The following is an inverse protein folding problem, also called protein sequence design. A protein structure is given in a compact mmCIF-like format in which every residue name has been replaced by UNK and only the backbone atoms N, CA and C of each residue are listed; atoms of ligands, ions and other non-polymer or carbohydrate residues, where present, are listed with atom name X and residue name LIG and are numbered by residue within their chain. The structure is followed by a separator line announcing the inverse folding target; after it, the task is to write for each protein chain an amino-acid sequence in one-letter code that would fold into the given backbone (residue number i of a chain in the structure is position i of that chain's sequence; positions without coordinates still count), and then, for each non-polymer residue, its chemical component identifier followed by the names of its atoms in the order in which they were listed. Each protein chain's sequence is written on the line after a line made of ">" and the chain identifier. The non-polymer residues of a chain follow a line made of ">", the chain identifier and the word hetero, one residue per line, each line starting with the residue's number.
data_IF_565357467172
#
_entry.id   IF_565357467172
#
_cell.length_a   1.000
_cell.length_b   1.000
_cell.length_c   1.000
_cell.angle_alpha   90.00
_cell.angle_beta   90.00
_cell.angle_gamma   90.00
#
_symmetry.space_group_name_H-M   'P 1'
#
loop_
_entity.id
_entity.type
_entity.pdbx_description
1 polymer ?
#
# COMPACT_ATOMS: atom_id res chain seq x y z
N UNK A 1 -8.16 -1.24 24.82
CA UNK A 1 -8.90 -0.47 24.28
C UNK A 1 -7.74 0.43 23.31
N UNK A 2 -8.09 0.02 21.94
CA UNK A 2 -7.48 0.49 21.19
C UNK A 2 -7.71 2.31 20.83
N UNK A 3 -6.95 2.99 20.75
CA UNK A 3 -6.81 4.69 20.84
C UNK A 3 -7.19 4.92 19.46
N UNK A 4 -8.33 5.63 19.75
CA UNK A 4 -9.12 6.33 18.52
C UNK A 4 -7.84 7.08 18.08
N UNK A 5 -8.14 7.26 16.26
CA UNK A 5 -7.38 8.19 16.17
C UNK A 5 -7.81 9.44 15.06
N UNK A 6 -7.42 10.64 15.79
CA UNK A 6 -7.29 12.17 16.02
C UNK A 6 -6.52 12.60 14.60
N UNK A 7 -7.19 12.63 13.72
CA UNK A 7 -6.36 13.19 11.88
C UNK A 7 -6.13 14.43 12.34
N UNK A 8 -4.79 14.53 11.73
CA UNK A 8 -4.98 16.14 10.95
C UNK A 8 -4.95 15.57 9.67
N UNK A 9 -5.83 16.31 8.81
CA UNK A 9 -5.78 16.52 7.11
C UNK A 9 -5.35 17.75 6.83
N UNK A 10 -4.27 17.08 6.11
CA UNK A 10 -3.63 18.41 5.24
C UNK A 10 -3.73 17.50 4.07
N UNK A 11 -3.82 19.09 3.23
CA UNK A 11 -4.52 18.90 1.47
C UNK A 11 -3.71 19.85 0.60
N UNK A 12 -3.21 19.59 0.16
CA UNK A 12 -2.12 19.59 -0.54
C UNK A 12 -3.19 20.25 -2.01
N UNK A 13 -3.53 21.94 -2.01
CA UNK A 13 -4.80 22.69 -2.43
C UNK A 13 -4.36 22.60 -4.24
N UNK A 14 -2.95 22.47 -4.23
CA UNK A 14 -2.46 22.42 -5.91
C UNK A 14 -2.02 21.50 -6.44
N UNK A 15 -2.18 20.45 -5.81
CA UNK A 15 -2.39 19.03 -6.71
C UNK A 15 -3.51 18.24 -6.41
N UNK A 16 -4.64 18.45 -5.21
CA UNK A 16 -5.45 17.84 -4.67
C UNK A 16 -6.63 18.02 -5.82
N UNK A 17 -7.89 17.96 -5.66
CA UNK A 17 -9.30 17.81 -6.65
C UNK A 17 -10.06 18.22 -5.57
N UNK A 18 -10.14 19.47 -5.89
CA UNK A 18 -12.15 19.59 -4.92
C UNK A 18 -12.76 18.92 -4.80
N UNK A 19 -13.37 18.08 -5.94
CA UNK A 19 -14.21 17.22 -6.03
C UNK A 19 -14.52 16.10 -5.23
N UNK A 20 -12.80 15.83 -4.97
CA UNK A 20 -13.01 14.32 -4.45
C UNK A 20 -12.83 14.63 -2.73
N UNK A 21 -13.09 15.78 -2.17
CA UNK A 21 -12.67 16.63 -0.69
C UNK A 21 -13.43 15.50 -0.15
N UNK A 22 -14.93 15.58 -0.30
CA UNK A 22 -16.00 14.74 0.88
C UNK A 22 -15.47 13.47 0.82
N UNK A 23 -15.39 13.16 -0.46
CA UNK A 23 -14.76 11.20 -0.36
C UNK A 23 -13.69 11.30 0.84
N UNK A 24 -12.27 12.00 0.47
CA UNK A 24 -11.41 11.81 1.20
C UNK A 24 -12.45 11.80 3.17
N UNK A 25 -12.72 12.86 3.64
CA UNK A 25 -13.22 13.29 4.56
C UNK A 25 -14.36 11.83 4.96
N UNK A 26 -15.02 11.36 4.05
CA UNK A 26 -15.75 9.97 4.56
C UNK A 26 -15.15 8.71 4.64
N UNK A 27 -13.58 8.75 3.90
CA UNK A 27 -12.71 7.53 3.66
C UNK A 27 -12.53 7.83 4.94
N UNK A 28 -11.93 8.71 5.77
CA UNK A 28 -11.42 8.92 7.04
C UNK A 28 -12.74 8.30 8.06
N UNK A 29 -13.65 8.84 8.14
CA UNK A 29 -14.28 8.97 9.18
C UNK A 29 -15.01 7.34 9.26
N UNK A 30 -15.17 6.62 8.03
CA UNK A 30 -15.62 5.61 7.99
C UNK A 30 -14.56 4.50 7.71
N UNK A 31 -13.41 4.88 7.91
CA UNK A 31 -12.50 3.89 7.70
C UNK A 31 -12.92 2.60 6.25
N UNK A 32 -12.55 1.63 6.51
CA UNK A 32 -13.04 0.70 5.66
C UNK A 32 -13.24 -0.43 6.83
N UNK A 33 -14.23 -0.67 7.53
CA UNK A 33 -14.65 -2.12 8.39
C UNK A 33 -13.92 -3.34 7.37
N UNK A 34 -13.93 -3.41 6.15
CA UNK A 34 -13.95 -4.54 5.17
C UNK A 34 -12.36 -4.61 4.88
N UNK A 35 -11.86 -3.43 4.95
CA UNK A 35 -9.99 -3.41 4.54
C UNK A 35 -9.49 -2.91 5.81
N UNK A 36 -9.54 -3.48 7.18
CA UNK A 36 -8.88 -2.97 8.21
C UNK A 36 -8.31 -1.95 9.04
N UNK A 37 -8.53 -1.12 8.06
CA UNK A 37 -8.11 0.45 8.09
C UNK A 37 -9.11 1.20 9.28
N UNK A 38 -8.22 1.71 10.15
CA UNK A 38 -8.79 2.50 11.52
C UNK A 38 -9.68 3.60 11.13
N UNK A 39 -11.04 3.26 11.97
CA UNK A 39 -11.73 4.39 11.87
C UNK A 39 -10.90 5.61 12.47
N UNK A 40 -11.05 7.29 12.09
CA UNK A 40 -10.92 8.07 13.23
C UNK A 40 -11.31 9.52 13.48
N UNK A 41 -11.70 10.23 14.36
CA UNK A 41 -12.04 12.09 14.19
C UNK A 41 -11.31 12.64 13.74
N UNK A 42 -12.13 13.23 12.80
CA UNK A 42 -10.68 14.76 11.83
C UNK A 42 -10.78 15.69 13.09
N UNK A 43 -10.09 15.80 13.52
CA UNK A 43 -9.96 17.73 14.25
C UNK A 43 -8.92 18.38 13.33
N UNK A 44 -8.16 18.53 13.07
CA UNK A 44 -7.79 19.67 11.72
C UNK A 44 -8.48 19.20 10.53
N UNK A 45 -8.31 20.16 9.55
CA UNK A 45 -8.31 20.29 8.45
C UNK A 45 -8.02 21.61 7.23
N UNK A 46 -6.89 21.41 6.79
CA UNK A 46 -6.25 22.10 6.25
C UNK A 46 -6.04 21.89 5.02
N UNK A 47 -6.14 22.98 4.13
CA UNK A 47 -5.98 22.81 2.58
C UNK A 47 -5.10 24.68 2.28
N UNK A 48 -3.55 23.92 2.31
CA UNK A 48 -2.51 24.82 1.64
C UNK A 48 -2.40 25.14 -0.20
N UNK A 49 -2.23 26.17 -0.30
CA UNK A 49 -1.91 26.82 -1.16
C UNK A 49 -2.11 28.50 -1.24
N UNK A 50 -2.02 29.00 -3.08
CA UNK A 50 -2.57 30.19 -3.49
C UNK A 50 -3.72 30.65 -3.82
N UNK A 51 -4.09 31.44 -2.83
CA UNK A 51 -5.64 31.58 -2.97
C UNK A 51 -6.12 32.56 -3.35
N UNK A 52 -4.79 33.43 -4.46
CA UNK A 52 -5.33 34.54 -5.16
C UNK A 52 -5.02 34.01 -6.55
N UNK A 53 -5.00 32.09 -6.78
CA UNK A 53 -4.90 32.10 -7.93
C UNK A 53 -6.11 31.49 -8.61
N UNK A 54 -6.57 31.06 -9.91
CA UNK A 54 -8.03 30.22 -10.38
C UNK A 54 -7.92 29.02 -10.06
N UNK A 55 -6.60 28.33 -10.03
CA UNK A 55 -7.14 26.64 -9.71
C UNK A 55 -7.68 26.93 -8.11
N UNK A 56 -7.92 27.85 -7.53
CA UNK A 56 -7.82 27.65 -6.12
C UNK A 56 -9.73 28.18 -6.20
N UNK A 57 -10.35 28.52 -6.96
CA UNK A 57 -11.41 29.24 -6.91
C UNK A 57 -12.44 27.80 -6.68
N UNK A 58 -12.30 26.47 -7.17
CA UNK A 58 -13.08 25.45 -7.03
C UNK A 58 -13.26 24.97 -5.12
N UNK A 59 -12.07 25.28 -4.55
CA UNK A 59 -12.15 24.63 -2.84
C UNK A 59 -12.73 25.53 -1.95
N UNK A 60 -13.76 27.36 -2.88
CA UNK A 60 -14.18 28.06 -1.92
C UNK A 60 -15.73 27.78 -1.39
N UNK A 61 -16.27 26.72 -2.10
CA UNK A 61 -17.55 26.60 -1.78
C UNK A 61 -17.71 25.39 -0.90
N UNK A 62 -16.29 24.73 -0.43
CA UNK A 62 -16.25 23.51 0.00
C UNK A 62 -15.61 23.88 1.62
N UNK A 63 -14.68 24.79 1.67
CA UNK A 63 -14.11 26.14 2.55
C UNK A 63 -15.33 26.14 3.99
N UNK A 64 -16.58 26.85 3.43
CA UNK A 64 -17.44 26.80 4.81
C UNK A 64 -18.35 25.65 5.00
N UNK A 65 -19.32 24.62 3.72
CA UNK A 65 -19.61 23.58 3.54
C UNK A 65 -19.04 22.84 4.96
N UNK A 66 -18.07 22.49 4.80
CA UNK A 66 -17.33 21.32 4.94
C UNK A 66 -15.98 22.14 6.31
N UNK A 67 -16.45 23.30 6.98
CA UNK A 67 -15.68 23.62 8.04
C UNK A 67 -13.91 23.14 7.91
N UNK A 68 -13.16 23.95 6.22
CA UNK A 68 -11.89 23.84 6.14
C UNK A 68 -11.23 25.03 6.40
N UNK A 69 -10.10 25.08 6.93
CA UNK A 69 -9.04 25.88 7.45
C UNK A 69 -8.33 26.09 5.80
N UNK A 70 -8.56 27.23 5.58
CA UNK A 70 -7.50 27.65 4.08
C UNK A 70 -6.27 28.33 4.99
N UNK A 71 -4.82 28.00 4.19
CA UNK A 71 -3.88 28.43 4.59
C UNK A 71 -3.28 28.66 3.16
N UNK A 72 -2.91 30.72 3.61
CA UNK A 72 -2.74 30.82 2.33
C UNK A 72 -1.11 30.88 2.32
N UNK A 73 -0.07 31.07 1.14
CA UNK A 73 0.61 30.45 0.54
C UNK A 73 1.18 31.16 -0.58
N UNK A 74 1.59 32.59 -0.66
CA UNK A 74 2.41 32.50 -2.37
C UNK A 74 3.32 31.89 -2.65
N UNK A 75 2.85 31.74 -4.32
CA UNK A 75 4.06 31.24 -5.15
C UNK A 75 4.70 31.64 -5.57
N UNK A 76 5.80 32.61 -4.97
CA UNK A 76 7.30 32.67 -4.80
C UNK A 76 8.04 31.14 -5.77
N UNK A 77 7.99 30.13 -5.61
CA UNK A 77 8.91 28.96 -5.70
C UNK A 77 7.44 28.17 -5.95
N UNK A 78 8.21 26.69 -7.00
CA UNK A 78 7.24 25.97 -6.85
C UNK A 78 6.76 24.68 -5.72
N UNK A 79 7.77 25.13 -4.94
CA UNK A 79 8.07 24.26 -3.25
C UNK A 79 7.34 25.08 -2.30
N UNK A 80 6.34 26.24 -2.00
CA UNK A 80 6.31 27.47 -1.48
C UNK A 80 5.27 26.85 -0.66
N UNK A 81 4.04 26.19 -1.26
CA UNK A 81 3.12 25.41 -0.54
C UNK A 81 3.79 23.95 0.25
N UNK A 82 4.34 23.18 -0.16
CA UNK A 82 4.67 22.02 0.26
C UNK A 82 5.75 22.35 1.35
N UNK A 83 6.46 23.09 1.33
CA UNK A 83 6.99 23.76 2.31
C UNK A 83 5.95 24.34 3.75
N UNK A 84 5.39 25.25 3.44
CA UNK A 84 4.24 25.66 4.39
C UNK A 84 3.61 24.13 4.89
N UNK A 85 2.89 23.37 4.16
CA UNK A 85 2.31 22.48 4.51
C UNK A 85 3.21 21.63 5.56
N UNK A 86 4.48 21.10 4.92
CA UNK A 86 5.43 20.48 5.91
C UNK A 86 5.83 21.06 7.09
N UNK A 87 5.74 22.30 7.80
CA UNK A 87 6.09 23.28 8.72
C UNK A 87 4.75 22.90 9.36
N UNK A 88 3.90 23.34 9.20
CA UNK A 88 2.35 23.27 9.58
C UNK A 88 2.62 21.74 10.42
N UNK A 89 3.09 20.80 9.83
CA UNK A 89 2.40 19.44 10.08
C UNK A 89 3.48 19.18 11.14
N UNK A 90 4.91 19.79 11.37
CA UNK A 90 5.93 19.11 12.08
C UNK A 90 5.96 19.88 13.31
N UNK A 91 4.65 21.58 13.20
CA UNK A 91 4.28 22.33 14.16
C UNK A 91 2.86 21.59 14.86
N UNK A 92 2.41 20.91 14.42
CA UNK A 92 0.96 19.85 14.94
C UNK A 92 1.82 18.89 15.61
N UNK A 93 2.61 18.01 15.13
CA UNK A 93 2.58 17.12 15.67
C UNK A 93 3.66 17.63 17.27
N UNK A 94 4.21 18.49 17.57
CA UNK A 94 5.36 18.98 18.94
C UNK A 94 3.85 20.15 19.58
N UNK A 95 3.18 20.48 19.13
CA UNK A 95 1.97 21.64 19.83
C UNK A 95 0.57 21.04 19.93
N UNK A 96 0.16 19.76 18.98
CA UNK A 96 -0.89 19.01 19.76
C UNK A 96 -1.15 18.13 19.70
N UNK A 97 -0.94 17.33 21.33
CA UNK A 97 -0.36 15.87 21.59
C UNK A 97 -1.56 14.99 21.53
N UNK A 98 -2.88 15.51 21.16
CA UNK A 98 -3.97 15.04 21.00
C UNK A 98 -4.45 14.98 19.63
N UNK A 99 -3.36 14.72 18.57
CA UNK A 99 -3.39 14.12 17.18
C UNK A 99 -2.52 13.12 17.21
N UNK A 100 -2.82 11.91 17.09
CA UNK A 100 -2.07 10.82 16.61
C UNK A 100 -2.01 10.25 15.71
N UNK A 101 -2.88 10.83 14.35
CA UNK A 101 -2.59 10.32 13.09
C UNK A 101 -2.41 11.52 11.94
N UNK A 102 -2.01 11.90 10.96
CA UNK A 102 -2.20 12.88 9.91
C UNK A 102 -2.52 11.49 8.64
N UNK A 103 -3.19 12.79 7.58
CA UNK A 103 -3.86 12.37 6.52
C UNK A 103 -2.82 13.28 5.48
N UNK A 104 -2.53 12.92 4.62
CA UNK A 104 -2.05 13.69 3.54
C UNK A 104 -2.60 13.82 2.27
N UNK A 105 -2.89 14.33 1.66
CA UNK A 105 -3.75 14.41 0.36
C UNK A 105 -2.88 15.48 -0.43
N UNK A 106 -2.13 14.56 -1.10
CA UNK A 106 -1.31 15.18 -2.85
C UNK A 106 -0.76 13.15 -3.01
N UNK A 107 -0.41 13.34 -4.64
CA UNK A 107 0.24 12.64 -4.95
C UNK A 107 2.09 13.05 -5.58
N UNK A 108 2.53 14.35 -5.00
CA UNK A 108 3.90 14.39 -4.63
C UNK A 108 4.63 13.44 -3.89
N UNK A 109 5.81 12.76 -4.81
CA UNK A 109 6.68 12.36 -3.69
C UNK A 109 7.64 12.78 -2.93
N UNK A 110 7.46 14.48 -2.62
CA UNK A 110 8.06 15.37 -1.49
C UNK A 110 7.74 14.96 -0.01
N UNK A 111 6.71 14.53 -0.36
CA UNK A 111 5.76 14.18 1.41
C UNK A 111 6.24 13.17 1.91
N UNK A 112 7.34 12.35 0.94
CA UNK A 112 8.26 11.31 1.55
C UNK A 112 8.67 11.54 2.67
N UNK A 113 9.34 12.49 3.28
CA UNK A 113 10.34 12.33 3.96
C UNK A 113 9.17 12.93 5.30
N UNK A 114 8.12 13.78 4.89
CA UNK A 114 7.51 14.44 5.90
C UNK A 114 6.54 12.99 6.66
N UNK A 115 6.19 11.84 5.58
CA UNK A 115 5.63 10.53 6.34
C UNK A 115 6.54 9.95 7.59
N UNK A 116 7.69 9.84 6.73
CA UNK A 116 8.46 8.52 7.37
C UNK A 116 8.79 9.73 9.04
N UNK A 117 9.54 11.25 9.03
CA UNK A 117 8.98 12.06 10.10
C UNK A 117 7.90 11.68 11.25
N UNK A 118 6.85 11.86 10.77
CA UNK A 118 5.50 11.54 11.09
C UNK A 118 5.44 10.53 11.83
N UNK A 119 5.73 9.08 11.45
CA UNK A 119 6.41 7.85 12.18
C UNK A 119 7.28 7.78 12.67
N UNK A 120 8.10 8.53 12.89
CA UNK A 120 9.46 8.49 13.23
C UNK A 120 8.74 9.09 14.45
N UNK A 121 7.82 9.81 14.97
CA UNK A 121 7.08 10.44 16.00
C UNK A 121 6.13 9.09 16.66
N UNK A 122 5.93 8.07 15.73
CA UNK A 122 4.73 6.87 16.28
C UNK A 122 3.57 7.42 16.05
N UNK A 123 3.19 8.15 15.23
CA UNK A 123 1.76 8.74 15.01
C UNK A 123 1.62 7.81 13.13
N UNK A 124 0.44 8.27 13.45
CA UNK A 124 -0.50 7.17 12.43
C UNK A 124 -0.07 8.12 11.00
N UNK A 125 0.31 7.22 9.77
CA UNK A 125 0.05 8.56 8.42
C UNK A 125 -0.56 7.52 7.20
N UNK A 126 -1.72 8.07 6.84
CA UNK A 126 -2.58 7.82 5.79
C UNK A 126 -1.91 8.45 4.35
N UNK A 127 -1.47 8.40 3.53
CA UNK A 127 -1.30 8.58 2.41
C UNK A 127 -2.85 8.63 1.20
N UNK A 128 -3.54 10.07 0.85
CA UNK A 128 -4.20 9.56 -0.41
C UNK A 128 -3.52 10.45 -1.55
N UNK A 129 -3.78 9.99 -2.75
CA UNK A 129 -3.36 10.27 -3.94
C UNK A 129 -3.80 9.45 -5.05
N UNK A 130 -3.03 9.14 -6.43
CA UNK A 130 -3.68 9.22 -7.32
C UNK A 130 -2.81 7.99 -8.37
N UNK A 131 -2.98 7.38 -8.72
CA UNK A 131 -2.36 5.94 -9.57
C UNK A 131 -0.65 6.46 -9.56
N UNK A 132 -0.74 7.20 -9.98
CA UNK A 132 0.63 7.92 -10.47
C UNK A 132 1.69 8.03 -9.61
N UNK A 133 1.03 7.98 -8.43
CA UNK A 133 1.65 8.32 -6.93
C UNK A 133 3.07 7.41 -7.05
N UNK A 134 4.26 7.92 -6.51
CA UNK A 134 5.55 6.74 -6.61
C UNK A 134 5.23 5.70 -5.24
N UNK A 135 5.90 5.09 -5.58
CA UNK A 135 5.71 4.17 -4.87
C UNK A 135 6.71 4.56 -3.06
N UNK A 136 7.57 5.38 -3.15
CA UNK A 136 8.68 5.76 -2.75
C UNK A 136 7.74 5.94 -1.09
N UNK A 137 6.81 7.16 -1.41
CA UNK A 137 5.88 8.21 -0.80
C UNK A 137 4.39 7.18 0.25
N UNK A 138 4.42 6.57 -1.52
CA UNK A 138 3.25 4.95 -0.69
C UNK A 138 3.68 3.90 0.61
N UNK A 139 4.99 4.06 0.51
CA UNK A 139 5.59 2.95 1.30
C UNK A 139 6.43 3.66 2.98
N UNK A 140 6.44 5.27 2.62
CA UNK A 140 6.78 6.08 3.99
C UNK A 140 5.43 5.78 4.51
N UNK A 141 4.43 5.72 4.10
CA UNK A 141 2.76 6.19 5.13
C UNK A 141 2.87 4.89 5.87
N UNK A 142 1.59 4.61 6.64
CA UNK A 142 1.14 3.35 7.13
C UNK A 142 0.01 2.70 6.50
N UNK A 143 -0.88 3.48 5.64
CA UNK A 143 -1.66 2.92 4.45
C UNK A 143 -2.00 4.19 3.74
N UNK A 144 -2.35 3.85 2.27
CA UNK A 144 -2.12 4.71 0.73
C UNK A 144 -3.72 3.99 0.66
N UNK A 145 -4.74 5.43 -0.19
CA UNK A 145 -5.43 4.62 -0.42
C UNK A 145 -5.27 5.64 -1.87
N UNK A 146 -5.54 5.29 -3.02
CA UNK A 146 -5.96 5.58 -4.11
C UNK A 146 -7.03 6.76 -4.34
N UNK A 147 -7.20 7.49 -5.15
CA UNK A 147 -8.28 8.27 -5.26
C UNK A 147 -9.33 7.83 -6.14
N UNK A 148 -9.15 7.05 -6.67
CA UNK A 148 -10.42 5.84 -7.83
C UNK A 148 -10.71 5.03 -6.78
N UNK A 149 -10.24 5.09 -5.46
CA UNK A 149 -10.68 3.56 -4.49
C UNK A 149 -11.61 4.67 -3.41
N UNK A 150 -11.93 5.73 -3.54
CA UNK A 150 -12.69 6.76 -2.49
C UNK A 150 -14.23 6.44 -2.60
N UNK A 151 -14.73 6.22 -1.37
CA UNK A 151 -16.19 6.51 -1.75
C UNK A 151 -17.00 7.07 -2.39
N UNK A 152 -17.67 6.91 -3.70
CA UNK A 152 -18.77 7.42 -4.40
C UNK A 152 -20.21 8.17 -3.37
N UNK A 153 -20.37 9.55 -3.76
CA UNK A 153 -21.24 10.88 -3.03
C UNK A 153 -21.81 10.39 -4.30
N UNK A 154 -23.21 10.17 -3.72
CA UNK A 154 -24.70 10.38 -4.77
C UNK A 154 -24.89 11.86 -5.22
N UNK A 155 -23.88 12.67 -5.31
CA UNK A 155 -24.32 14.08 -6.19
C UNK A 155 -23.39 14.10 -7.01
N UNK A 156 -22.03 13.31 -7.15
CA UNK A 156 -20.81 13.66 -7.65
C UNK A 156 -21.21 12.10 -8.62
N UNK A 157 -21.79 12.27 -9.77
CA UNK A 157 -22.18 11.37 -10.84
C UNK A 157 -20.79 12.24 -12.03
N UNK A 158 -19.96 12.88 -11.46
CA UNK A 158 -18.56 13.51 -12.74
C UNK A 158 -18.32 11.88 -12.88
N UNK A 159 -18.83 12.02 -14.83
CA UNK A 159 -18.47 10.81 -15.12
C UNK A 159 -16.54 10.36 -15.07
N UNK A 160 -16.27 10.16 -14.19
CA UNK A 160 -14.84 9.58 -14.03
C UNK A 160 -15.20 8.21 -13.93
N UNK A 161 -15.40 7.89 -15.14
CA UNK A 161 -15.01 6.16 -15.67
C UNK A 161 -14.11 5.82 -14.81
N UNK A 162 -14.89 4.96 -14.01
CA UNK A 162 -13.69 3.70 -13.47
C UNK A 162 -13.71 2.87 -14.26
N UNK A 163 -12.74 3.36 -14.85
CA UNK A 163 -11.94 2.63 -15.62
C UNK A 163 -10.69 1.42 -14.69
N UNK A 164 -11.87 0.74 -14.00
CA UNK A 164 -11.26 -0.32 -13.89
C UNK A 164 -10.44 -1.00 -15.11
N UNK A 165 -9.24 -0.69 -15.03
CA UNK A 165 -7.98 -1.79 -16.20
C UNK A 165 -8.64 -2.56 -16.45
N UNK A 166 -9.16 -3.95 -17.39
CA UNK A 166 -9.37 -5.39 -17.04
C UNK A 166 -7.92 -5.72 -16.33
N UNK A 167 -8.58 -6.69 -15.32
CA UNK A 167 -7.86 -7.38 -14.22
C UNK A 167 -6.48 -8.24 -15.14
N UNK A 168 -5.54 -7.52 -15.97
CA UNK A 168 -4.80 -8.75 -16.29
C UNK A 168 -4.89 -9.88 -15.46
N UNK A 169 -4.25 -11.09 -15.87
CA UNK A 169 -4.53 -12.53 -15.79
C UNK A 169 -3.46 -12.93 -14.89
N UNK A 170 -1.98 -12.30 -15.34
CA UNK A 170 -0.66 -12.00 -14.51
C UNK A 170 -0.59 -11.29 -13.43
N UNK A 171 -1.63 -10.12 -12.99
CA UNK A 171 -2.10 -9.34 -12.10
C UNK A 171 -2.61 -10.74 -10.91
N UNK A 172 -3.18 -11.36 -11.25
CA UNK A 172 -4.34 -12.17 -10.60
C UNK A 172 -3.44 -13.42 -9.86
N UNK A 173 -2.52 -13.97 -10.30
CA UNK A 173 -1.75 -14.69 -10.13
C UNK A 173 -0.75 -13.95 -9.09
N UNK A 174 0.09 -12.97 -9.67
CA UNK A 174 0.63 -12.38 -8.46
C UNK A 174 0.46 -11.88 -7.46
N UNK A 175 -1.40 -11.80 -7.32
CA UNK A 175 -1.90 -11.32 -5.83
C UNK A 175 -2.32 -12.30 -5.07
N UNK A 176 -2.28 -13.85 -5.72
CA UNK A 176 -2.87 -14.33 -4.92
C UNK A 176 -1.84 -15.11 -4.40
N UNK A 177 -0.36 -15.41 -5.26
CA UNK A 177 1.07 -15.27 -4.78
C UNK A 177 1.87 -14.77 -3.28
N UNK A 178 1.41 -13.03 -3.43
CA UNK A 178 1.43 -12.29 -2.25
C UNK A 178 0.51 -12.43 -1.21
N UNK A 179 -0.34 -12.59 -1.53
CA UNK A 179 -1.64 -12.81 -0.25
C UNK A 179 -0.83 -14.29 0.29
N UNK A 180 -1.02 -15.57 0.08
CA UNK A 180 -0.24 -16.65 -0.05
C UNK A 180 0.92 -16.41 1.02
N UNK A 181 2.09 -15.83 0.35
CA UNK A 181 3.45 -15.65 0.86
C UNK A 181 3.29 -14.54 2.25
N UNK A 182 2.07 -13.71 2.56
CA UNK A 182 2.32 -13.13 3.45
C UNK A 182 1.49 -13.93 4.48
N UNK A 183 0.74 -14.45 4.45
CA UNK A 183 0.03 -15.86 5.22
C UNK A 183 1.18 -16.78 5.57
N UNK A 184 2.13 -16.80 4.73
CA UNK A 184 2.89 -18.00 5.19
C UNK A 184 3.94 -17.29 6.29
N UNK A 185 4.30 -15.81 6.21
CA UNK A 185 5.02 -15.01 7.07
C UNK A 185 4.51 -15.27 8.59
N UNK A 186 3.32 -15.00 8.79
CA UNK A 186 2.21 -14.43 9.64
C UNK A 186 2.02 -16.04 10.82
N UNK A 187 1.95 -17.25 10.06
CA UNK A 187 1.32 -18.75 10.43
C UNK A 187 2.83 -19.33 10.87
N UNK A 188 2.81 -19.81 12.22
CA UNK A 188 3.85 -21.29 12.35
C UNK A 188 3.46 -22.69 12.37
N UNK A 189 2.45 -22.49 11.50
CA UNK A 189 2.06 -24.06 11.30
C UNK A 189 1.32 -23.87 9.95
N UNK A 190 1.62 -25.15 8.92
CA UNK A 190 0.35 -25.02 7.78
C UNK A 190 -1.11 -25.33 8.00
N UNK A 191 -1.90 -25.77 9.59
CA UNK A 191 -2.80 -26.11 9.61
C UNK A 191 -3.82 -25.00 9.82
N UNK A 192 -2.88 -23.61 10.83
CA UNK A 192 -3.41 -23.20 12.07
C UNK A 192 -4.35 -22.27 11.36
N UNK A 193 -5.55 -21.23 11.81
CA UNK A 193 -6.32 -20.61 11.48
C UNK A 193 -5.82 -19.23 11.91
N UNK A 194 -5.87 -18.22 10.62
CA UNK A 194 -5.03 -16.78 10.82
C UNK A 194 -6.01 -15.81 10.91
N UNK A 195 -6.32 -15.17 12.19
CA UNK A 195 -7.91 -13.84 11.67
C UNK A 195 -7.13 -12.63 10.48
N UNK A 196 -8.05 -13.01 9.79
CA UNK A 196 -8.15 -11.80 8.73
C UNK A 196 -7.94 -10.71 8.94
N UNK A 197 -8.09 -10.05 9.93
CA UNK A 197 -7.40 -8.77 10.61
C UNK A 197 -5.50 -8.77 10.63
N UNK A 198 -5.91 -9.75 11.14
CA UNK A 198 -3.92 -10.09 11.78
C UNK A 198 -3.26 -9.76 10.13
N UNK A 199 -3.81 -10.82 9.10
CA UNK A 199 -3.55 -10.90 7.47
C UNK A 199 -3.55 -9.45 6.94
N UNK A 200 -4.77 -8.60 7.15
CA UNK A 200 -4.69 -7.17 6.74
C UNK A 200 -4.06 -6.19 7.37
N UNK A 201 -3.18 -6.74 8.53
CA UNK A 201 -2.08 -5.72 9.34
C UNK A 201 -1.08 -6.29 8.46
N UNK A 202 -0.55 -7.40 8.54
CA UNK A 202 0.69 -7.67 7.61
C UNK A 202 0.73 -7.43 6.36
N UNK A 203 -0.04 -7.65 5.45
CA UNK A 203 -0.46 -7.04 4.00
C UNK A 203 -0.24 -5.74 4.17
N UNK A 204 -0.51 -4.86 5.13
CA UNK A 204 -0.50 -3.09 5.03
C UNK A 204 1.14 -2.81 5.33
N UNK A 205 1.47 -3.50 6.23
CA UNK A 205 2.87 -3.30 6.74
C UNK A 205 3.69 -3.65 5.77
N UNK A 206 3.76 -4.40 4.31
CA UNK A 206 4.28 -5.31 3.63
C UNK A 206 3.86 -4.34 2.29
N UNK A 207 2.91 -3.50 1.84
CA UNK A 207 1.78 -2.92 0.69
C UNK A 207 1.66 -1.87 1.60
N UNK A 208 1.82 -0.83 2.17
CA UNK A 208 0.49 0.00 2.43
C UNK A 208 -0.34 0.34 1.39
N UNK A 209 -0.16 0.52 -0.14
CA UNK A 209 -1.07 0.82 -0.99
C UNK A 209 -1.94 -0.42 -1.16
N UNK A 210 -1.98 -2.03 -1.01
CA UNK A 210 -2.57 -2.74 -1.04
C UNK A 210 -4.30 -2.15 -0.85
N UNK A 211 -5.31 -2.80 -1.90
CA UNK A 211 -6.43 -1.88 -1.57
C UNK A 211 -7.28 -3.20 -2.10
N UNK A 212 -8.51 -4.19 -1.61
CA UNK A 212 -9.26 -5.04 -2.06
C UNK A 212 -10.17 -4.23 -3.32
N UNK A 213 -10.29 -3.15 -3.27
CA UNK A 213 -11.47 -2.29 -4.68
C UNK A 213 -10.46 -1.98 -6.02
N UNK A 214 -9.34 -1.98 -5.83
CA UNK A 214 -8.76 -1.84 -6.69
C UNK A 214 -8.62 -2.94 -7.63
N UNK A 215 -8.11 -4.56 -6.63
CA UNK A 215 -8.86 -5.61 -7.43
C UNK A 215 -10.54 -5.91 -7.67
N UNK A 216 -11.29 -5.24 -7.68
CA UNK A 216 -13.24 -5.40 -7.72
C UNK A 216 -13.28 -6.06 -6.79
N UNK A 217 -12.69 -6.21 -5.32
CA UNK A 217 -13.37 -6.43 -4.97
C UNK A 217 -13.85 -5.80 -3.34
N UNK A 218 -15.39 -5.79 -2.49
CA UNK A 218 -15.78 -4.98 -1.81
C UNK A 218 -14.75 -4.55 -0.28
N UNK A 219 -13.87 -5.75 0.41
CA UNK A 219 -12.96 -6.14 1.13
C UNK A 219 -12.14 -7.42 0.91
N UNK A 220 -11.37 -7.35 2.05
CA UNK A 220 -10.66 -8.30 2.02
C UNK A 220 -10.94 -9.57 2.13
N UNK A 221 -11.94 -9.71 2.90
CA UNK A 221 -12.79 -11.14 2.97
C UNK A 221 -13.21 -11.61 1.40
N UNK A 222 -13.88 -11.11 0.93
CA UNK A 222 -14.21 -11.04 -0.51
C UNK A 222 -12.81 -11.65 -1.38
N UNK A 223 -12.05 -10.63 -1.74
CA UNK A 223 -11.12 -10.60 -2.01
C UNK A 223 -9.90 -12.22 -1.85
N UNK A 224 -10.05 -12.70 -0.68
CA UNK A 224 -9.64 -14.19 -0.47
C UNK A 224 -10.20 -14.99 -0.48
N UNK A 225 -11.40 -15.10 -0.48
CA UNK A 225 -12.43 -16.02 -1.08
C UNK A 225 -12.90 -15.89 -2.48
N UNK A 226 -12.34 -14.96 -2.99
CA UNK A 226 -12.17 -15.70 -4.24
C UNK A 226 -11.30 -16.99 -5.33
N UNK A 227 -10.22 -16.91 -3.84
CA UNK A 227 -8.79 -17.71 -4.28
C UNK A 227 -9.21 -18.83 -3.59
N UNK A 228 -9.39 -20.08 -4.49
CA UNK A 228 -9.36 -21.31 -3.97
C UNK A 228 -8.64 -22.24 -3.37
N UNK A 229 -6.72 -21.50 -3.04
CA UNK A 229 -6.47 -21.64 -2.16
C UNK A 229 -6.77 -21.61 -0.79
N UNK A 230 -7.84 -20.54 -0.49
CA UNK A 230 -8.08 -19.96 1.12
C UNK A 230 -9.59 -20.41 1.16
N UNK A 231 -9.71 -20.50 2.77
CA UNK A 231 -10.88 -21.10 3.41
C UNK A 231 -10.84 -20.19 4.68
N UNK A 232 -12.02 -20.12 4.61
CA UNK A 232 -12.59 -18.62 5.12
C UNK A 232 -13.59 -19.03 5.89
N UNK A 233 -13.54 -18.57 7.45
CA UNK A 233 -14.84 -19.03 8.39
C UNK A 233 -14.83 -17.73 8.90
N UNK A 234 -16.49 -17.43 9.71
CA UNK A 234 -17.00 -16.63 10.36
C UNK A 234 -16.97 -16.80 11.87
N UNK A 235 -17.31 -16.34 12.74
CA UNK A 235 -17.17 -16.32 14.48
C UNK A 235 -18.89 -16.19 14.45
N UNK A 236 -19.33 -15.99 15.49
CA UNK A 236 -20.70 -15.55 15.37
C UNK A 236 -20.61 -14.02 16.10
N UNK A 237 -19.42 -13.45 16.55
CA UNK A 237 -19.53 -11.91 17.15
C UNK A 237 -20.14 -10.78 16.43
N UNK A 238 -21.03 -10.27 16.76
CA UNK A 238 -21.23 -8.65 16.11
C UNK A 238 -20.40 -7.53 15.88
N UNK A 239 -19.38 -7.30 15.43
CA UNK A 239 -19.48 -7.39 14.11
C UNK A 239 -18.58 -9.17 13.98
N UNK A 240 -18.93 -9.50 12.83
CA UNK A 240 -18.13 -11.50 13.01
C UNK A 240 -16.45 -10.90 12.71
N UNK A 241 -15.40 -11.83 13.28
CA UNK A 241 -14.22 -12.08 13.15
C UNK A 241 -14.01 -12.89 12.06
N UNK A 242 -13.45 -12.85 11.36
CA UNK A 242 -13.36 -13.78 10.02
C UNK A 242 -11.86 -14.11 10.00
N UNK A 243 -11.52 -15.72 10.20
CA UNK A 243 -10.02 -16.37 10.17
C UNK A 243 -10.67 -16.97 8.58
N UNK A 244 -9.09 -17.37 8.83
CA UNK A 244 -8.87 -17.65 6.97
C UNK A 244 -7.71 -18.92 7.33
N UNK A 245 -7.60 -20.00 6.17
CA UNK A 245 -6.77 -20.96 6.39
C UNK A 245 -6.24 -21.22 4.92
N UNK A 246 -4.96 -21.81 4.41
CA UNK A 246 -4.65 -22.17 3.43
C UNK A 246 -4.51 -23.59 2.88
N UNK A 247 -5.05 -24.11 2.02
CA UNK A 247 -5.01 -25.72 1.95
C UNK A 247 -3.66 -26.14 1.95
N UNK A 248 -3.23 -27.21 2.57
CA UNK A 248 -2.07 -27.98 1.93
C UNK A 248 -1.65 -28.09 0.94
N UNK A 249 -1.90 -28.15 -0.30
CA UNK A 249 -1.60 -28.15 -2.08
C UNK A 249 -1.31 -27.03 -1.74
N UNK A 250 -1.91 -25.70 -1.87
CA UNK A 250 -1.45 -24.36 -2.12
C UNK A 250 -0.39 -23.94 -1.07
N UNK A 251 0.18 -24.89 0.02
CA UNK A 251 1.37 -24.21 0.88
C UNK A 251 2.36 -25.21 -0.25
N UNK A 252 1.98 -26.06 -0.63
CA UNK A 252 3.12 -26.50 -1.93
C UNK A 252 3.15 -26.03 -3.08
N UNK A 253 1.72 -25.40 -3.70
CA UNK A 253 1.83 -24.60 -5.11
C UNK A 253 2.00 -23.77 -5.58
N UNK A 254 2.66 -23.08 -4.30
CA UNK A 254 3.58 -21.76 -4.94
C UNK A 254 4.08 -22.12 -6.16
N UNK A 255 3.99 -22.20 -7.52
CA UNK A 255 4.64 -22.59 -8.89
C UNK A 255 6.10 -22.17 -8.40
N UNK A 256 7.23 -23.35 -7.83
CA UNK A 256 8.62 -23.02 -7.21
C UNK A 256 9.11 -22.55 -8.86
N UNK A 257 9.32 -21.76 -9.55
CA UNK A 257 9.77 -21.55 -10.55
C UNK A 257 11.32 -21.97 -10.67
N UNK A 258 11.36 -22.60 -11.63
CA UNK A 258 12.54 -23.17 -11.76
C UNK A 258 13.76 -22.77 -12.87
N UNK A 259 15.06 -21.78 -12.36
CA UNK A 259 15.75 -21.49 -12.99
C UNK A 259 16.89 -21.43 -13.07
N UNK A 260 18.21 -20.78 -13.82
CA UNK A 260 19.48 -20.65 -13.47
C UNK A 260 20.05 -20.04 -13.04
N UNK A 261 21.43 -20.25 -11.82
CA UNK A 261 22.01 -18.86 -11.58
C UNK A 261 22.78 -18.11 -12.27
N UNK A 262 22.49 -16.90 -12.95
CA UNK A 262 23.15 -16.48 -14.20
C UNK A 262 24.15 -15.41 -14.00
N UNK A 263 24.21 -15.14 -12.32
CA UNK A 263 24.87 -14.20 -11.18
C UNK A 263 25.01 -14.13 -10.02
N UNK A 264 26.05 -14.43 -9.20
CA UNK A 264 26.32 -14.29 -7.79
C UNK A 264 27.27 -13.20 -7.46
N UNK A 265 27.36 -12.32 -6.88
CA UNK A 265 28.18 -11.55 -6.20
C UNK A 265 28.19 -10.52 -4.76
N UNK A 266 28.97 -11.73 -3.89
CA UNK A 266 28.79 -11.18 -2.55
C UNK A 266 27.77 -11.67 -1.77
N UNK A 267 26.49 -10.68 -1.50
CA UNK A 267 24.95 -11.18 -0.94
C UNK A 267 23.92 -11.51 -1.68
N UNK A 268 24.43 -10.97 -3.16
CA UNK A 268 23.35 -10.91 -4.18
C UNK A 268 23.16 -11.58 -5.44
N UNK A 269 22.49 -12.27 -6.12
CA UNK A 269 22.18 -12.63 -7.28
C UNK A 269 21.28 -12.64 -8.02
N UNK A 270 21.25 -13.41 -9.34
CA UNK A 270 20.54 -13.22 -10.30
C UNK A 270 20.20 -14.62 -11.14
N UNK A 271 18.84 -14.60 -11.17
CA UNK A 271 18.52 -16.23 -11.92
C UNK A 271 17.97 -15.56 -13.51
N UNK A 272 18.20 -16.45 -14.17
CA UNK A 272 17.78 -16.28 -15.20
C UNK A 272 16.51 -17.71 -15.83
N UNK A 273 15.63 -17.15 -16.15
CA UNK A 273 14.26 -17.57 -16.23
C UNK A 273 14.02 -16.78 -17.81
N UNK A 274 12.52 -18.27 -18.03
CA UNK A 274 12.39 -17.57 -19.44
C UNK A 274 11.42 -16.28 -19.44
N UNK A 275 11.07 -16.00 -18.47
CA UNK A 275 10.00 -14.55 -18.55
C UNK A 275 11.25 -13.31 -17.91
N UNK A 276 12.05 -13.48 -17.78
CA UNK A 276 13.41 -12.47 -17.62
C UNK A 276 14.14 -12.75 -16.16
N UNK A 277 15.15 -12.00 -15.97
CA UNK A 277 16.07 -12.00 -14.50
C UNK A 277 15.22 -12.14 -13.60
N UNK A 278 15.69 -12.15 -12.34
CA UNK A 278 14.96 -12.45 -11.14
C UNK A 278 16.31 -12.04 -10.01
N UNK A 279 16.06 -10.98 -9.42
CA UNK A 279 17.23 -10.32 -8.44
C UNK A 279 17.18 -11.10 -7.00
N UNK A 280 18.15 -11.68 -6.43
CA UNK A 280 17.99 -12.00 -4.77
C UNK A 280 18.80 -11.73 -4.03
N UNK A 281 18.87 -11.90 -3.01
CA UNK A 281 19.83 -11.67 -1.83
C UNK A 281 20.23 -12.64 -1.19
N UNK A 282 21.40 -13.17 -0.39
CA UNK A 282 21.89 -14.50 0.00
C UNK A 282 20.72 -14.33 1.64
N UNK A 283 19.76 -13.74 1.98
CA UNK A 283 19.06 -13.96 3.02
C UNK A 283 17.32 -14.66 2.56
N UNK A 284 17.18 -14.79 1.15
CA UNK A 284 16.34 -15.32 0.51
C UNK A 284 16.71 -16.68 0.32
N UNK A 285 18.16 -17.07 0.11
CA UNK A 285 18.59 -18.56 0.00
C UNK A 285 18.06 -19.27 1.27
N UNK A 286 17.39 -21.00 0.72
CA UNK A 286 16.96 -21.12 2.43
C UNK A 286 18.00 -21.77 2.98
N UNK A 287 17.48 -22.19 4.41
CA UNK A 287 18.90 -22.44 5.60
C UNK A 287 19.64 -23.56 5.01
N UNK A 288 18.78 -24.73 4.36
CA UNK A 288 19.91 -26.20 3.87
C UNK A 288 20.42 -25.95 2.49
N UNK A 289 20.43 -24.55 1.84
CA UNK A 289 21.06 -24.41 0.50
C UNK A 289 22.01 -23.49 1.16
N UNK A 290 21.82 -22.53 2.04
CA UNK A 290 22.98 -21.95 2.22
C UNK A 290 24.76 -22.40 2.40
N UNK A 291 24.81 -23.31 2.96
CA UNK A 291 26.24 -24.24 3.58
C UNK A 291 26.53 -24.59 2.07
N UNK A 292 25.59 -24.46 0.84
CA UNK A 292 26.40 -24.90 -0.65
C UNK A 292 26.56 -23.39 -1.73
N UNK A 293 28.00 -23.22 -1.85
CA UNK A 293 28.02 -22.35 -2.64
C UNK A 293 27.76 -22.51 -3.80
N UNK A 294 26.81 -20.94 -3.87
CA UNK A 294 25.82 -21.14 -5.12
C UNK A 294 26.82 -20.35 -6.07
N UNK A 295 26.78 -20.99 -7.36
CA UNK A 295 27.77 -20.55 -8.59
C UNK A 295 26.84 -20.61 -9.74
N UNK A 296 27.42 -19.75 -10.75
CA UNK A 296 26.86 -19.42 -11.57
C UNK A 296 26.65 -20.97 -12.70
N UNK A 297 25.41 -21.37 -13.35
CA UNK A 297 25.06 -22.04 -13.76
C UNK A 297 23.93 -23.23 -13.05
N UNK A 298 24.29 -23.01 -11.94
CA UNK A 298 23.02 -24.24 -10.80
C UNK A 298 21.90 -23.94 -11.21
N UNK A 299 21.47 -24.94 -11.30
CA UNK A 299 19.63 -25.00 -11.30
C UNK A 299 19.23 -24.81 -10.08
N UNK A 300 18.26 -23.68 -10.18
CA UNK A 300 17.44 -23.62 -8.59
C UNK A 300 16.22 -23.38 -8.95
N UNK A 301 15.37 -23.11 -7.76
CA UNK A 301 13.72 -23.27 -7.62
C UNK A 301 13.57 -22.10 -6.50
N UNK A 302 12.58 -21.55 -7.16
CA UNK A 302 12.45 -20.62 -6.30
C UNK A 302 10.94 -19.68 -6.54
N UNK A 303 10.55 -18.78 -5.10
CA UNK A 303 8.90 -18.30 -5.51
C UNK A 303 9.59 -16.92 -5.95
N UNK A 304 8.57 -16.50 -6.83
CA UNK A 304 8.56 -14.64 -7.51
C UNK A 304 7.70 -13.85 -6.70
N UNK A 305 8.72 -12.95 -6.31
CA UNK A 305 8.62 -12.01 -5.62
C UNK A 305 7.59 -11.18 -5.98
N UNK A 306 8.50 -10.45 -7.26
CA UNK A 306 8.59 -9.21 -8.07
C UNK A 306 8.71 -9.78 -9.52
N UNK A 307 7.41 -9.78 -10.41
CA UNK A 307 7.50 -10.34 -12.00
C UNK A 307 8.78 -9.19 -12.93
N UNK A 308 9.25 -9.92 -13.41
CA UNK A 308 10.53 -8.68 -14.73
C UNK A 308 9.19 -7.97 -15.25
N UNK A 309 9.61 -6.26 -15.09
CA UNK A 309 8.90 -5.68 -16.43
C UNK A 309 9.89 -5.42 -17.21
N UNK A 310 9.64 -5.39 -18.66
CA UNK A 310 10.39 -5.17 -19.79
C UNK A 310 10.43 -3.73 -20.10
N UNK A 311 8.64 -3.38 -19.71
CA UNK A 311 8.19 -2.09 -19.75
C UNK A 311 9.18 -0.79 -19.38
N UNK A 312 10.29 -0.92 -17.95
CA UNK A 312 10.81 0.14 -16.98
C UNK A 312 12.04 0.24 -17.53
N UNK A 313 12.28 1.35 -17.50
CA UNK A 313 13.84 2.18 -17.44
C UNK A 313 15.08 1.95 -16.62
N UNK A 314 15.03 1.63 -15.31
CA UNK A 314 15.31 1.26 -14.21
C UNK A 314 15.93 -0.17 -14.41
N UNK A 315 17.43 -0.75 -14.32
CA UNK A 315 17.58 -2.47 -14.08
C UNK A 315 16.76 -3.10 -12.89
N UNK A 316 17.21 -2.32 -11.98
CA UNK A 316 16.69 -3.01 -10.64
C UNK A 316 15.08 -2.85 -10.82
N UNK A 317 14.36 -2.21 -11.77
CA UNK A 317 12.97 -2.24 -11.47
C UNK A 317 12.25 -3.29 -12.58
N UNK A 318 13.13 -3.35 -13.79
CA UNK A 318 13.16 -3.73 -14.75
C UNK A 318 13.31 -6.01 -14.61
N UNK A 319 14.37 -6.14 -13.45
CA UNK A 319 14.63 -7.19 -13.13
C UNK A 319 13.08 -7.73 -12.29
N UNK A 320 12.62 -8.78 -11.97
CA UNK A 320 11.93 -9.62 -11.35
C UNK A 320 12.81 -9.29 -9.91
N UNK A 321 11.98 -9.82 -8.72
CA UNK A 321 12.00 -10.35 -7.33
C UNK A 321 11.87 -12.23 -7.35
N UNK A 322 13.03 -12.67 -6.98
CA UNK A 322 12.70 -14.34 -6.07
C UNK A 322 13.52 -14.32 -4.75
N UNK A 323 12.37 -15.02 -4.39
CA UNK A 323 12.35 -15.68 -2.67
C UNK A 323 12.69 -17.26 -2.39
N UNK A 324 12.81 -17.56 -1.26
CA UNK A 324 12.83 -19.07 -1.24
C UNK A 324 13.72 -19.78 -2.47
N UNK A 325 14.79 -19.01 -2.45
CA UNK A 325 15.75 -19.95 -3.52
C UNK A 325 16.50 -21.17 -2.84
N UNK A 326 16.17 -22.24 -3.40
CA UNK A 326 16.31 -23.78 -3.31
C UNK A 326 17.66 -23.94 -3.99
N UNK A 327 18.84 -24.86 -4.27
CA UNK A 327 19.04 -25.39 -5.09
C UNK A 327 18.32 -27.21 -5.43
N UNK A 328 18.67 -27.18 -6.80
CA UNK A 328 18.57 -28.36 -6.97
C UNK A 328 19.34 -29.47 -7.25
N UNK A 329 19.96 -30.23 -6.09
CA UNK A 329 21.07 -30.93 -6.33
C UNK A 329 20.71 -32.34 -7.00
N UNK A 330 21.46 -32.78 -7.99
CA UNK A 330 21.20 -33.43 -8.92
C UNK A 330 21.96 -34.36 -8.30
#
# INVERSE_FOLDING_TARGET
>A
MEKELKFAVLIDGDNAQPSLLESVLKEIRQGNSDSNRPVGEISIKRIYGDWTTDNMNGWKSDLHKLGIRPIQQFRYDNNATDGALMMDAIEIIHLNPRINAFCIVSSDSDFYNLSLRIRENGLYVLGIGNQQTKEVFRKACNDFVFTNNLPSIPAIDTGINHQTKPINPDAIDSVETFLVNTFKSISSSSSEWVSLSHLGKAIKNEDPGFDPRSYGHKNLYSLVGSYSCFTTQSDASTPPNYSIKISEEALKKVSKYEGLIKKFIHYFGFIEHETGDYYFHISNVNENSRSIQLKKGQKVRFNVFKPPNPEETSTDEKNGKASDIEIIVK
#
